data_IF_008283490676
#
_entry.id   IF_008283490676
#
_cell.length_a   1.000
_cell.length_b   1.000
_cell.length_c   1.000
_cell.angle_alpha   90.00
_cell.angle_beta   90.00
_cell.angle_gamma   90.00
#
_symmetry.space_group_name_H-M   'P 1'
#
loop_
_entity.id
_entity.type
_entity.pdbx_description
1 polymer ?
#
# COMPACT_ATOMS: atom_id res chain seq x y z
N UNK A 1 1.33 -5.92 -15.62
CA UNK A 1 1.02 -5.91 -14.43
C UNK A 1 0.97 -5.48 -13.15
N UNK A 2 0.50 -4.41 -12.92
CA UNK A 2 1.32 -3.96 -10.89
C UNK A 2 1.42 -5.32 -10.56
N UNK A 3 2.45 -5.12 -9.80
CA UNK A 3 3.19 -6.59 -9.03
C UNK A 3 2.54 -5.65 -7.61
N UNK A 4 3.44 -6.52 -6.40
CA UNK A 4 3.10 -6.52 -4.78
C UNK A 4 4.30 -5.48 -4.10
N UNK A 5 5.46 -6.01 -5.14
CA UNK A 5 6.31 -4.73 -4.68
C UNK A 5 6.25 -3.80 -5.62
N UNK A 6 5.65 -3.48 -6.58
CA UNK A 6 5.83 -2.41 -7.86
C UNK A 6 4.70 -1.57 -6.64
N UNK A 7 3.65 -2.20 -6.60
CA UNK A 7 2.86 -1.26 -5.45
C UNK A 7 2.96 -1.01 -4.59
N UNK A 8 4.28 -1.11 -3.52
CA UNK A 8 4.77 -1.00 -2.41
C UNK A 8 5.94 -0.09 -2.34
N UNK A 9 6.86 0.07 -3.66
CA UNK A 9 7.29 1.32 -3.98
C UNK A 9 6.47 2.27 -4.21
N UNK A 10 5.71 2.26 -5.49
CA UNK A 10 4.57 3.40 -5.24
C UNK A 10 4.02 4.06 -4.41
N UNK A 11 3.29 3.11 -3.33
CA UNK A 11 3.27 4.02 -1.82
C UNK A 11 3.75 4.41 -1.47
N UNK A 12 5.13 4.11 -1.13
CA UNK A 12 6.33 4.43 -0.32
C UNK A 12 6.71 5.79 -1.43
N UNK A 13 6.81 5.89 -2.53
CA UNK A 13 7.22 6.72 -3.04
C UNK A 13 6.07 8.02 -2.94
N UNK A 14 4.67 7.61 -3.01
CA UNK A 14 3.68 8.66 -2.88
C UNK A 14 3.69 9.63 -1.16
N UNK A 15 3.78 8.81 -1.10
CA UNK A 15 4.29 9.29 0.90
C UNK A 15 4.84 10.02 1.19
N UNK A 16 5.77 10.23 0.49
CA UNK A 16 7.38 10.77 0.66
C UNK A 16 7.03 12.12 0.07
N UNK A 17 6.60 11.83 -1.45
CA UNK A 17 6.23 13.27 -1.96
C UNK A 17 5.50 13.92 -1.12
N UNK A 18 4.15 13.33 -0.91
CA UNK A 18 3.07 14.01 0.05
C UNK A 18 2.74 14.63 1.27
N UNK A 19 3.83 13.42 2.15
CA UNK A 19 3.69 14.06 3.59
C UNK A 19 5.23 14.30 3.79
N UNK A 20 5.94 14.14 2.89
CA UNK A 20 7.56 14.24 3.82
C UNK A 20 8.17 12.69 4.79
N UNK A 21 9.21 13.21 4.94
CA UNK A 21 10.34 12.28 5.82
C UNK A 21 10.79 11.24 4.85
N UNK A 22 11.01 9.51 5.08
CA UNK A 22 11.99 9.05 4.60
C UNK A 22 10.91 7.38 3.79
N UNK A 23 11.74 7.28 2.79
CA UNK A 23 11.32 6.05 2.57
C UNK A 23 11.22 4.68 3.40
N UNK A 24 12.34 5.16 4.30
CA UNK A 24 12.21 3.93 5.52
C UNK A 24 11.52 4.25 6.48
N UNK A 25 10.99 4.98 6.98
CA UNK A 25 9.85 5.35 7.89
C UNK A 25 8.85 5.40 7.72
N UNK A 26 7.92 5.30 5.99
CA UNK A 26 6.87 4.90 5.58
C UNK A 26 7.42 2.92 4.95
N UNK A 27 8.39 2.80 4.80
CA UNK A 27 8.10 1.06 4.58
C UNK A 27 7.90 0.32 5.82
N UNK A 28 8.85 0.95 6.88
CA UNK A 28 8.52 0.69 8.28
C UNK A 28 6.50 0.39 9.06
N UNK A 29 6.31 1.99 8.31
CA UNK A 29 4.57 2.09 8.55
C UNK A 29 3.64 1.05 7.71
N UNK A 30 3.93 1.28 6.63
CA UNK A 30 3.25 0.55 5.14
C UNK A 30 2.98 -1.18 5.60
N UNK A 31 4.01 -1.50 6.38
CA UNK A 31 4.55 -2.99 5.88
C UNK A 31 4.60 -3.54 4.95
N UNK A 32 4.62 -5.21 4.33
CA UNK A 32 4.55 -5.64 3.31
C UNK A 32 3.06 -5.70 2.61
N UNK A 33 3.12 -5.54 1.13
CA UNK A 33 1.68 -6.08 0.83
C UNK A 33 1.46 -7.32 0.49
N UNK A 34 0.09 -7.83 1.19
CA UNK A 34 -0.18 -8.77 0.78
C UNK A 34 -0.92 -9.29 0.02
N UNK A 35 -0.88 -10.29 -0.78
CA UNK A 35 -1.76 -10.39 -1.96
C UNK A 35 -2.67 -11.87 -1.78
N UNK A 36 -3.80 -11.54 -1.45
CA UNK A 36 -4.94 -12.77 -1.47
C UNK A 36 -5.58 -13.23 -3.06
N UNK A 37 -6.23 -13.91 -3.34
CA UNK A 37 -6.46 -15.35 -3.75
C UNK A 37 -8.15 -14.19 -5.03
N UNK A 38 -7.49 -14.07 -6.03
CA UNK A 38 -8.89 -13.50 -7.01
C UNK A 38 -10.29 -13.99 -6.47
N UNK A 39 -10.01 -15.28 -6.28
CA UNK A 39 -11.21 -16.24 -6.40
C UNK A 39 -12.00 -15.86 -4.95
N UNK A 40 -11.54 -15.62 -4.36
CA UNK A 40 -12.21 -14.84 -3.14
C UNK A 40 -11.94 -13.29 -2.33
N UNK A 41 -11.35 -12.79 -3.13
CA UNK A 41 -10.85 -11.46 -3.07
C UNK A 41 -10.99 -10.85 -4.53
N UNK A 42 -12.21 -10.90 -5.11
CA UNK A 42 -12.45 -10.50 -6.55
C UNK A 42 -12.50 -8.75 -6.38
N UNK A 43 -12.52 -7.87 -5.58
CA UNK A 43 -12.76 -6.76 -5.49
C UNK A 43 -11.80 -5.59 -5.34
N UNK A 44 -10.66 -6.44 -4.87
CA UNK A 44 -9.21 -5.62 -4.64
C UNK A 44 -8.74 -7.07 -3.47
N UNK A 45 -7.61 -7.52 -4.43
CA UNK A 45 -7.04 -8.98 -3.84
C UNK A 45 -6.10 -8.45 -2.90
N UNK A 46 -5.81 -7.35 -2.39
CA UNK A 46 -4.34 -7.03 -1.83
C UNK A 46 -4.33 -6.69 -0.31
N UNK A 47 -3.80 -6.60 0.51
CA UNK A 47 -3.90 -5.79 1.71
C UNK A 47 -2.36 -5.25 2.61
N UNK A 48 -2.80 -4.74 3.13
CA UNK A 48 -1.23 -3.99 4.23
C UNK A 48 -0.84 -4.23 5.50
N UNK A 49 -0.26 -4.74 6.51
CA UNK A 49 -0.04 -4.51 7.95
C UNK A 49 0.50 -3.35 8.52
N UNK A 50 -0.65 -2.32 8.66
CA UNK A 50 0.26 -0.79 9.31
C UNK A 50 0.70 -0.88 10.18
N UNK A 51 1.69 -0.25 10.93
CA UNK A 51 2.12 0.27 11.92
C UNK A 51 2.50 1.24 11.79
N UNK A 52 2.56 2.02 13.16
CA UNK A 52 3.58 3.03 13.49
C UNK A 52 2.70 3.68 14.06
N UNK A 53 2.62 5.61 13.93
CA UNK A 53 1.75 6.43 14.89
C UNK A 53 0.61 6.67 14.37
N UNK A 54 -0.70 6.66 14.85
CA UNK A 54 -1.94 7.31 14.31
C UNK A 54 -1.61 7.75 13.15
N UNK A 55 -1.02 9.24 12.57
CA UNK A 55 -0.89 10.20 12.06
C UNK A 55 -0.54 9.46 10.52
N UNK A 56 0.68 8.36 11.11
CA UNK A 56 1.21 7.34 9.67
C UNK A 56 0.04 7.11 9.46
N UNK A 57 -0.44 5.72 10.39
CA UNK A 57 -2.01 4.86 9.86
C UNK A 57 -3.04 6.15 9.01
N UNK A 58 -3.09 6.86 9.43
CA UNK A 58 -4.24 7.84 9.03
C UNK A 58 -3.74 8.52 7.49
N UNK A 59 -2.65 8.53 7.32
CA UNK A 59 -1.95 9.26 6.18
C UNK A 59 -1.95 7.51 5.10
N UNK A 60 -1.35 6.66 5.53
CA UNK A 60 -1.37 5.60 4.24
C UNK A 60 -2.82 5.22 4.14
N UNK A 61 -4.04 5.03 5.18
CA UNK A 61 -5.17 4.54 4.74
C UNK A 61 -5.84 5.23 4.00
N UNK A 62 -6.00 6.94 4.00
CA UNK A 62 -6.34 7.53 2.98
C UNK A 62 -5.86 7.80 1.55
N UNK A 63 -4.01 6.80 1.60
CA UNK A 63 -3.95 6.79 -0.15
C UNK A 63 -4.36 5.50 -0.65
N UNK A 64 -4.30 4.25 0.32
CA UNK A 64 -5.06 3.13 0.19
C UNK A 64 -6.63 3.19 -0.72
N UNK A 65 -6.91 4.06 0.49
CA UNK A 65 -8.30 4.09 -0.34
C UNK A 65 -8.09 4.55 -2.02
N UNK A 66 -7.69 5.72 -2.28
CA UNK A 66 -7.13 6.08 -3.52
C UNK A 66 -7.03 5.25 -4.83
N UNK A 67 -5.63 4.27 -3.61
CA UNK A 67 -5.03 3.64 -4.85
C UNK A 67 -5.98 2.31 -5.22
N UNK A 68 -6.48 1.96 -4.51
CA UNK A 68 -7.54 0.86 -4.47
C UNK A 68 -8.40 1.06 -5.58
N UNK A 69 -9.15 2.38 -5.93
CA UNK A 69 -9.99 2.41 -6.70
C UNK A 69 -8.94 2.43 -8.63
N UNK A 70 -7.94 2.73 -8.44
CA UNK A 70 -6.89 2.79 -9.57
C UNK A 70 -6.37 1.08 -10.07
N UNK A 71 -5.78 0.73 -8.34
CA UNK A 71 -4.95 -0.83 -8.74
C UNK A 71 -5.84 -1.81 -7.55
N UNK A 72 -6.88 -1.99 -8.11
CA UNK A 72 -7.69 -3.03 -6.90
C UNK A 72 -6.77 -4.40 -6.97
N UNK A 73 -6.30 -4.63 -8.30
CA UNK A 73 -5.87 -6.40 -8.59
C UNK A 73 -4.40 -6.18 -9.22
N UNK A 74 -3.68 -6.79 -8.07
CA UNK A 74 -2.38 -7.01 -8.46
C UNK A 74 -1.47 -8.19 -8.24
N UNK A 75 -0.72 -8.60 -9.07
CA UNK A 75 0.34 -10.23 -9.43
C UNK A 75 1.24 -9.66 -7.68
N UNK A 76 1.34 -11.32 -7.43
CA UNK A 76 2.35 -11.85 -6.61
C UNK A 76 4.10 -11.05 -7.63
N UNK A 77 4.74 -10.41 -6.51
CA UNK A 77 6.33 -9.97 -6.87
C UNK A 77 7.07 -10.89 -6.39
#
# INVERSE_FOLDING_TARGET
MMTATDLEQMLIARLVRERGGTSQIWQRALGRVIVRDTATHAHCNWDVSLSGTDVQCAAIERLLDDVRLEHSIVAAG
#
